data_IF_987444038566
#
_entry.id   IF_987444038566
#
_cell.length_a   1.000
_cell.length_b   1.000
_cell.length_c   1.000
_cell.angle_alpha   90.00
_cell.angle_beta   90.00
_cell.angle_gamma   90.00
#
_symmetry.space_group_name_H-M   'P 1'
#
loop_
_entity.id
_entity.type
_entity.pdbx_description
1 polymer ?
#
# COMPACT_ATOMS: atom_id res chain seq x y z
N UNK A 1 8.96 3.06 -43.89
CA UNK A 1 10.18 2.85 -43.26
C UNK A 1 9.08 4.07 -42.19
N UNK A 2 9.06 3.27 -41.22
CA UNK A 2 9.14 3.89 -40.03
C UNK A 2 10.33 4.27 -39.22
N UNK A 3 10.67 5.85 -39.31
CA UNK A 3 11.72 6.26 -39.08
C UNK A 3 12.41 6.08 -37.30
N UNK A 4 13.36 5.82 -36.94
CA UNK A 4 13.70 5.60 -35.40
C UNK A 4 13.30 5.71 -34.62
N UNK A 5 12.67 7.16 -34.54
CA UNK A 5 12.25 8.20 -33.40
C UNK A 5 10.84 7.55 -33.24
N UNK A 6 9.81 6.94 -34.15
CA UNK A 6 8.44 5.99 -34.17
C UNK A 6 9.05 4.59 -33.04
N UNK A 7 9.46 4.11 -33.73
CA UNK A 7 10.47 2.40 -33.31
C UNK A 7 9.95 2.61 -31.78
N UNK A 8 11.12 3.42 -31.09
CA UNK A 8 11.37 3.63 -29.89
C UNK A 8 10.52 4.13 -29.07
N UNK A 9 9.81 5.27 -29.72
CA UNK A 9 8.37 5.79 -28.87
C UNK A 9 6.85 4.62 -28.85
N UNK A 10 6.97 3.25 -29.50
CA UNK A 10 6.15 2.42 -29.88
C UNK A 10 6.47 1.73 -28.82
N UNK A 11 7.54 1.05 -28.70
CA UNK A 11 8.67 0.25 -27.93
C UNK A 11 8.22 0.80 -26.13
N UNK A 12 8.44 1.94 -25.82
CA UNK A 12 9.02 2.62 -24.84
C UNK A 12 7.30 2.28 -24.06
N UNK A 13 5.61 3.00 -25.02
CA UNK A 13 4.65 2.52 -24.51
C UNK A 13 4.12 1.35 -24.61
N UNK A 14 4.95 0.31 -25.16
CA UNK A 14 4.50 -1.06 -25.05
C UNK A 14 4.77 -1.33 -23.29
N UNK A 15 6.27 -1.00 -23.03
CA UNK A 15 6.45 -1.85 -21.86
C UNK A 15 5.87 -0.95 -20.81
N UNK A 16 5.20 0.48 -20.77
CA UNK A 16 5.02 1.48 -19.96
C UNK A 16 3.02 0.18 -19.86
N UNK A 17 2.63 0.28 -21.08
CA UNK A 17 1.50 -0.78 -20.61
C UNK A 17 1.78 -1.97 -19.61
N UNK A 18 3.11 -2.67 -20.32
CA UNK A 18 3.04 -3.78 -19.99
C UNK A 18 3.26 -3.59 -17.96
N UNK A 19 4.33 -2.77 -17.40
CA UNK A 19 4.29 -1.98 -16.39
C UNK A 19 2.58 -1.79 -15.45
N UNK A 20 2.20 -1.08 -16.17
CA UNK A 20 0.79 -1.03 -15.74
C UNK A 20 0.01 -2.11 -15.42
N UNK A 21 -0.15 -3.18 -16.52
CA UNK A 21 -0.92 -4.19 -16.32
C UNK A 21 -0.18 -5.26 -15.23
N UNK A 22 1.14 -5.28 -14.85
CA UNK A 22 1.66 -5.56 -13.49
C UNK A 22 1.21 -5.11 -12.57
N UNK A 23 0.91 -3.34 -12.40
CA UNK A 23 0.96 -2.96 -11.53
C UNK A 23 -0.86 -2.99 -11.10
N UNK A 24 -1.36 -3.25 -11.89
CA UNK A 24 -3.24 -3.40 -11.47
C UNK A 24 -3.39 -5.07 -11.42
N UNK A 25 -2.73 -6.08 -11.84
CA UNK A 25 -2.59 -7.60 -11.31
C UNK A 25 -2.24 -7.76 -10.00
N UNK A 26 -0.87 -6.67 -9.60
CA UNK A 26 -0.71 -6.81 -8.02
C UNK A 26 -1.45 -5.74 -7.29
N UNK A 27 -2.22 -4.76 -7.91
CA UNK A 27 -3.05 -4.36 -7.04
C UNK A 27 -4.12 -5.28 -6.03
N UNK A 28 -4.60 -5.97 -7.77
CA UNK A 28 -5.87 -6.83 -7.11
C UNK A 28 -5.39 -7.95 -6.15
N UNK A 29 -4.06 -8.50 -6.73
CA UNK A 29 -3.68 -9.72 -5.63
C UNK A 29 -3.58 -9.20 -4.50
N UNK A 30 -2.99 -7.76 -4.17
CA UNK A 30 -2.59 -7.17 -2.85
C UNK A 30 -4.74 -7.15 -1.97
N UNK A 31 -5.64 -6.47 -3.12
CA UNK A 31 -6.26 -6.22 -2.64
C UNK A 31 -7.63 -7.32 -2.24
N UNK A 32 -7.33 -8.24 -2.35
CA UNK A 32 -8.00 -9.89 -2.95
C UNK A 32 -7.52 -10.89 -1.60
N UNK A 33 -5.97 -10.54 -1.77
CA UNK A 33 -4.93 -11.58 -0.70
C UNK A 33 -5.26 -11.33 0.63
N UNK A 34 -5.75 -12.19 1.68
CA UNK A 34 -5.99 -11.87 3.04
C UNK A 34 -4.82 -12.27 3.56
N UNK A 35 -3.61 -12.07 3.00
CA UNK A 35 -2.00 -12.19 3.10
C UNK A 35 -1.42 -10.52 2.76
N UNK A 36 -0.96 -9.82 3.64
CA UNK A 36 -0.47 -8.53 3.47
C UNK A 36 1.19 -9.09 3.17
N UNK A 37 1.16 -8.74 1.85
CA UNK A 37 3.18 -8.58 1.99
C UNK A 37 3.43 -7.12 2.95
N UNK A 38 4.76 -7.01 2.99
CA UNK A 38 5.23 -6.25 3.58
C UNK A 38 5.32 -4.79 3.56
N UNK A 39 5.12 -3.80 4.48
CA UNK A 39 4.63 -2.49 4.52
C UNK A 39 4.92 -1.90 3.39
N UNK A 40 6.33 -1.97 3.35
CA UNK A 40 7.07 -1.38 1.94
C UNK A 40 6.23 -1.46 0.55
N UNK A 41 5.69 -2.71 0.34
CA UNK A 41 5.36 -2.67 -1.29
C UNK A 41 3.99 -1.61 -1.53
N UNK A 42 3.20 -1.35 -0.39
CA UNK A 42 1.73 -0.88 -0.33
C UNK A 42 1.80 0.85 -0.55
N UNK A 43 3.87 0.95 0.29
CA UNK A 43 4.51 2.70 -0.51
C UNK A 43 4.76 3.06 -1.55
N UNK A 44 5.00 1.38 -2.23
CA UNK A 44 6.19 1.85 -3.58
C UNK A 44 4.42 2.08 -4.30
N UNK A 45 2.97 1.27 -4.65
CA UNK A 45 2.47 1.20 -5.00
C UNK A 45 1.62 2.60 -5.15
N UNK A 46 1.30 3.20 -3.95
CA UNK A 46 0.72 4.10 -3.41
C UNK A 46 1.51 5.41 -3.77
N UNK A 47 2.94 5.34 -4.20
CA UNK A 47 3.44 6.81 -4.71
C UNK A 47 4.15 6.21 -5.98
N UNK A 48 3.92 5.19 -6.89
CA UNK A 48 4.09 5.51 -8.44
C UNK A 48 2.80 5.47 -9.11
N UNK A 49 1.83 4.59 -9.01
CA UNK A 49 0.68 4.63 -9.46
C UNK A 49 -0.01 6.30 -9.97
N UNK A 50 -0.32 7.38 -8.88
CA UNK A 50 -0.94 8.45 -9.26
C UNK A 50 0.09 9.08 -10.66
N UNK A 51 1.37 8.68 -10.30
CA UNK A 51 2.20 9.44 -11.15
C UNK A 51 2.30 9.29 -12.93
N UNK A 52 1.94 7.71 -12.76
CA UNK A 52 1.72 6.61 -14.01
C UNK A 52 0.40 7.31 -14.70
N UNK A 53 -0.96 7.51 -13.78
CA UNK A 53 -2.01 7.34 -14.23
C UNK A 53 -2.38 8.91 -15.10
N UNK A 54 -1.57 9.60 -13.80
CA UNK A 54 -1.07 11.16 -14.85
C UNK A 54 -0.82 11.25 -15.80
N UNK A 55 0.22 10.76 -15.91
CA UNK A 55 1.36 10.51 -17.25
C UNK A 55 0.58 9.97 -18.14
N UNK A 56 -0.37 9.53 -18.26
CA UNK A 56 -1.30 8.87 -18.98
C UNK A 56 -2.01 9.36 -19.69
N UNK A 57 -2.65 10.31 -18.85
CA UNK A 57 -3.89 11.18 -18.90
C UNK A 57 -3.36 12.23 -19.60
N UNK A 58 -2.52 13.29 -18.82
CA UNK A 58 -1.51 14.10 -19.52
C UNK A 58 -1.44 13.82 -21.26
N UNK A 59 -0.72 12.93 -21.69
CA UNK A 59 -0.72 12.25 -22.97
C UNK A 59 -2.01 12.18 -23.38
N UNK A 60 -2.96 11.57 -23.12
CA UNK A 60 -3.95 11.53 -24.24
C UNK A 60 -5.10 12.64 -24.64
N UNK A 61 -4.78 13.43 -23.28
CA UNK A 61 -5.53 15.04 -23.49
C UNK A 61 -4.76 15.86 -24.45
N UNK A 62 -3.47 15.95 -23.92
CA UNK A 62 -2.56 16.44 -24.76
C UNK A 62 -2.65 15.88 -26.54
N UNK A 63 -2.88 14.90 -26.94
CA UNK A 63 -3.15 14.61 -28.42
C UNK A 63 -4.84 14.83 -28.64
N UNK A 64 -5.60 14.64 -27.97
CA UNK A 64 -6.77 14.93 -28.12
C UNK A 64 -7.09 16.26 -28.59
N UNK A 65 -6.55 17.29 -27.67
CA UNK A 65 -6.43 18.35 -27.78
C UNK A 65 -5.72 19.26 -28.89
N UNK A 66 -4.67 18.15 -29.62
CA UNK A 66 -3.82 18.57 -30.47
C UNK A 66 -4.53 18.10 -31.70
N UNK A 67 -5.75 16.96 -31.81
CA UNK A 67 -7.19 16.58 -32.89
C UNK A 67 -7.88 17.14 -33.39
N UNK A 68 -8.51 18.23 -31.74
CA UNK A 68 -10.00 18.54 -32.26
C UNK A 68 -9.80 19.77 -31.72
N UNK A 69 -8.46 21.12 -31.48
CA UNK A 69 -8.53 21.63 -30.93
C UNK A 69 -9.53 22.90 -29.77
N UNK A 70 -10.60 21.80 -29.26
CA UNK A 70 -11.35 22.61 -27.96
C UNK A 70 -10.59 22.83 -27.11
N UNK A 71 -11.30 24.11 -26.41
CA UNK A 71 -11.05 24.67 -25.33
C UNK A 71 -10.86 24.32 -24.25
N UNK A 72 -12.40 23.81 -24.13
CA UNK A 72 -12.38 22.53 -23.22
C UNK A 72 -11.57 21.12 -23.23
N UNK A 73 -10.81 20.82 -23.67
CA UNK A 73 -9.45 19.97 -23.59
C UNK A 73 -8.50 20.57 -23.07
N UNK A 74 -8.19 21.81 -23.30
CA UNK A 74 -7.17 22.35 -23.27
C UNK A 74 -6.98 23.06 -21.49
N UNK A 75 -8.87 23.25 -21.06
CA UNK A 75 -8.98 23.56 -19.74
C UNK A 75 -9.09 21.69 -18.87
N UNK A 76 -9.13 21.08 -19.17
CA UNK A 76 -8.79 19.39 -18.80
C UNK A 76 -7.26 19.59 -18.63
N UNK A 77 -6.31 19.76 -19.78
CA UNK A 77 -5.13 19.83 -19.58
C UNK A 77 -4.37 20.82 -18.70
N UNK A 78 -4.75 21.24 -18.41
CA UNK A 78 -4.21 22.62 -17.69
C UNK A 78 -4.60 22.25 -16.07
N UNK A 79 -6.12 21.76 -15.73
CA UNK A 79 -6.16 21.09 -14.46
C UNK A 79 -5.68 19.46 -14.04
N UNK A 80 -5.02 19.56 -15.02
CA UNK A 80 -4.29 17.62 -14.47
C UNK A 80 -2.76 18.34 -14.06
N UNK A 81 -2.23 19.14 -15.20
CA UNK A 81 -0.85 20.12 -14.51
C UNK A 81 -1.13 20.75 -12.95
N UNK A 82 -1.85 21.38 -12.70
CA UNK A 82 -2.78 21.55 -11.24
C UNK A 82 -2.50 20.52 -10.31
N UNK A 83 -2.74 19.54 -10.68
CA UNK A 83 -3.21 18.28 -9.55
C UNK A 83 -1.51 17.76 -9.47
N UNK A 84 -0.76 18.13 -10.40
CA UNK A 84 0.64 17.57 -9.64
C UNK A 84 0.97 18.33 -8.38
N UNK A 85 1.02 19.30 -7.55
CA UNK A 85 1.30 19.46 -6.25
C UNK A 85 0.39 18.82 -5.44
N UNK A 86 -1.42 19.19 -5.64
CA UNK A 86 -1.80 18.13 -5.07
C UNK A 86 -1.32 16.68 -4.74
N UNK A 87 -0.88 15.62 -5.59
CA UNK A 87 -0.71 14.31 -5.65
C UNK A 87 0.99 14.48 -4.65
N UNK A 88 1.83 15.68 -4.91
CA UNK A 88 3.10 15.93 -4.38
C UNK A 88 2.71 15.85 -2.57
N UNK A 89 1.80 16.55 -2.61
CA UNK A 89 1.20 16.83 -0.89
C UNK A 89 0.68 15.66 -0.43
N UNK A 90 -0.54 15.11 -1.12
CA UNK A 90 -1.05 13.29 -0.77
C UNK A 90 0.20 12.48 -0.67
N UNK A 91 1.40 12.56 -1.06
CA UNK A 91 2.30 11.34 -1.20
C UNK A 91 2.99 12.35 0.26
N UNK A 92 3.45 13.23 0.67
CA UNK A 92 4.06 13.70 1.17
C UNK A 92 3.18 13.60 2.95
N UNK A 93 1.96 13.43 2.85
CA UNK A 93 1.13 13.39 4.18
C UNK A 93 0.97 11.86 4.44
N UNK A 94 0.96 10.99 3.31
CA UNK A 94 1.28 9.59 3.36
C UNK A 94 2.31 8.71 3.94
N UNK A 95 3.39 9.37 3.53
CA UNK A 95 4.55 9.24 4.22
C UNK A 95 4.67 9.68 5.38
N UNK A 96 4.42 10.70 5.64
CA UNK A 96 4.33 11.08 7.41
C UNK A 96 3.48 10.32 8.12
N UNK A 97 2.01 10.17 7.34
CA UNK A 97 1.34 9.01 8.75
C UNK A 97 2.17 7.84 8.65
N UNK A 98 2.78 7.36 7.54
CA UNK A 98 3.65 5.99 7.71
C UNK A 98 4.31 6.25 8.23
N UNK A 99 5.49 6.95 8.58
CA UNK A 99 6.49 7.02 10.08
C UNK A 99 5.74 6.70 11.37
N UNK A 100 4.14 8.00 11.19
CA UNK A 100 3.70 7.79 12.50
C UNK A 100 2.84 6.62 13.39
N UNK A 101 3.21 5.59 12.18
CA UNK A 101 2.29 4.45 12.37
C UNK A 101 3.80 3.62 12.71
N UNK A 102 4.56 3.59 12.31
CA UNK A 102 5.91 3.15 12.39
C UNK A 102 6.84 3.17 13.84
N UNK A 103 6.56 4.32 14.52
CA UNK A 103 6.91 4.81 15.58
C UNK A 103 5.68 4.30 16.74
N UNK A 104 5.08 3.82 15.98
CA UNK A 104 3.37 3.64 16.98
C UNK A 104 3.58 1.95 16.78
N UNK A 105 4.42 1.28 16.47
CA UNK A 105 4.52 0.27 15.99
C UNK A 105 5.65 -0.89 17.14
N UNK A 106 5.47 -1.48 18.15
CA UNK A 106 6.52 -2.44 19.10
C UNK A 106 6.38 -3.47 18.94
N UNK A 107 7.56 -4.24 18.32
CA UNK A 107 7.41 -5.66 18.21
C UNK A 107 7.67 -6.32 19.36
N UNK A 108 7.33 -7.01 20.01
CA UNK A 108 7.36 -7.64 21.44
C UNK A 108 8.12 -9.40 21.06
N UNK A 109 7.71 -10.12 20.46
CA UNK A 109 8.44 -11.45 19.69
C UNK A 109 7.99 -11.29 18.15
N UNK A 110 9.17 -11.83 17.98
CA UNK A 110 9.36 -12.39 16.73
C UNK A 110 9.63 -13.48 16.69
N UNK A 111 9.35 -15.27 16.02
CA UNK A 111 9.56 -16.46 15.35
C UNK A 111 9.75 -16.84 13.91
N UNK A 112 9.84 -18.05 13.68
CA UNK A 112 9.51 -18.41 12.32
C UNK A 112 8.15 -18.48 12.01
N UNK A 113 7.36 -18.30 12.87
CA UNK A 113 5.78 -18.87 12.80
C UNK A 113 4.81 -17.44 12.79
N UNK A 114 5.36 -17.27 14.00
CA UNK A 114 4.08 -15.65 14.58
C UNK A 114 4.98 -14.32 14.75
N UNK A 115 4.43 -13.58 14.57
CA UNK A 115 5.18 -12.01 15.05
C UNK A 115 3.71 -11.49 15.91
N UNK A 116 4.28 -11.05 17.40
CA UNK A 116 3.27 -10.23 17.95
C UNK A 116 3.77 -8.86 17.95
N UNK A 117 2.94 -7.51 18.12
CA UNK A 117 3.14 -6.69 17.78
C UNK A 117 2.09 -6.14 18.17
N UNK A 118 2.77 -4.64 19.72
CA UNK A 118 1.52 -4.05 19.72
C UNK A 118 1.44 -2.59 19.19
N UNK A 119 0.48 -2.05 18.94
CA UNK A 119 0.53 -0.77 18.36
C UNK A 119 -0.41 -0.08 19.26
N UNK A 120 0.65 0.69 19.67
CA UNK A 120 0.13 2.21 20.34
C UNK A 120 -0.41 3.32 19.49
N UNK A 121 -1.68 3.49 20.32
CA UNK A 121 -2.78 4.35 19.82
C UNK A 121 -1.92 5.53 19.49
N UNK A 122 -2.43 5.81 17.97
CA UNK A 122 -1.73 7.39 17.81
C UNK A 122 -2.42 8.67 17.92
N UNK A 123 -3.54 8.05 18.45
CA UNK A 123 -5.04 9.69 19.56
C UNK A 123 -5.06 9.22 20.66
N UNK A 124 -5.63 10.28 21.72
CA UNK A 124 -5.71 10.34 23.02
C UNK A 124 -7.22 9.18 23.27
N UNK A 125 -7.80 9.63 21.80
CA UNK A 125 -9.02 8.51 22.19
C UNK A 125 -8.93 7.11 21.84
N UNK A 126 -7.60 7.08 21.23
CA UNK A 126 -8.09 5.19 20.94
C UNK A 126 -6.89 4.50 21.73
N UNK A 127 -7.49 3.32 22.27
CA UNK A 127 -6.70 1.95 23.26
C UNK A 127 -5.90 2.01 22.02
N UNK A 128 -4.62 1.24 22.76
CA UNK A 128 -3.18 0.57 22.45
C UNK A 128 -3.97 -0.81 21.93
N UNK A 129 -3.52 -2.09 21.00
CA UNK A 129 -3.51 -2.62 20.41
C UNK A 129 -2.69 -4.05 20.65
N UNK A 130 -3.00 -5.61 20.45
CA UNK A 130 -1.89 -6.43 20.17
C UNK A 130 -2.51 -7.20 19.28
N UNK A 131 -1.79 -7.04 17.98
CA UNK A 131 -1.68 -7.99 16.60
C UNK A 131 -1.03 -9.25 17.05
N UNK A 132 -1.54 -10.18 16.13
CA UNK A 132 -0.64 -11.52 16.51
C UNK A 132 -0.88 -11.97 15.05
N UNK A 133 0.31 -11.69 14.04
CA UNK A 133 0.60 -12.23 13.11
C UNK A 133 1.07 -13.78 12.73
N UNK A 134 0.45 -14.46 11.92
CA UNK A 134 1.15 -15.77 11.31
C UNK A 134 2.26 -15.36 9.96
N UNK A 135 3.22 -16.01 10.17
CA UNK A 135 4.06 -15.91 8.95
C UNK A 135 3.90 -17.01 7.87
N UNK A 136 4.03 -16.98 6.44
CA UNK A 136 3.97 -17.75 5.29
C UNK A 136 5.26 -17.47 4.46
N UNK A 137 6.37 -17.86 4.61
CA UNK A 137 7.52 -16.97 4.28
C UNK A 137 7.63 -15.72 4.24
N UNK A 138 7.52 -14.69 3.15
CA UNK A 138 7.61 -13.15 2.95
C UNK A 138 6.12 -12.45 3.03
N UNK A 139 4.95 -13.43 3.65
CA UNK A 139 3.91 -12.87 3.96
C UNK A 139 3.34 -13.05 5.22
N UNK A 140 2.67 -11.96 5.83
CA UNK A 140 1.47 -11.57 6.85
C UNK A 140 0.22 -12.10 7.33
N UNK A 141 -0.41 -13.09 7.74
CA UNK A 141 -1.91 -12.73 7.85
C UNK A 141 -2.44 -12.51 9.30
N UNK A 142 -2.96 -11.90 9.67
CA UNK A 142 -3.44 -11.21 10.82
C UNK A 142 -4.29 -12.76 11.91
N UNK A 143 -4.16 -13.00 12.37
CA UNK A 143 -4.81 -13.98 13.62
C UNK A 143 -5.61 -13.86 14.39
N UNK A 144 -5.00 -12.98 15.05
CA UNK A 144 -5.41 -12.16 15.86
C UNK A 144 -5.42 -10.83 16.56
N UNK A 145 -6.65 -9.73 16.64
CA UNK A 145 -6.20 -8.49 16.67
C UNK A 145 -7.69 -8.18 17.96
N UNK A 146 -7.16 -7.47 19.01
CA UNK A 146 -8.00 -7.02 20.46
C UNK A 146 -6.98 -5.38 20.93
N UNK A 147 -7.71 -5.01 21.49
CA UNK A 147 -7.65 -3.66 22.77
C UNK A 147 -6.12 -4.56 23.15
N UNK A 148 -5.71 -4.12 23.88
CA UNK A 148 -4.32 -4.32 24.50
C UNK A 148 -4.78 -4.56 26.19
N UNK A 149 -6.03 -3.99 26.77
CA UNK A 149 -5.84 -4.20 28.09
C UNK A 149 -5.88 -5.26 28.66
N UNK A 150 -6.69 -6.38 27.67
CA UNK A 150 -7.25 -7.48 27.71
C UNK A 150 -6.58 -9.12 28.16
N UNK A 151 -5.33 -8.42 27.28
CA UNK A 151 -3.95 -9.68 27.07
C UNK A 151 -2.68 -9.33 27.77
N UNK A 152 -2.23 -10.67 28.65
CA UNK A 152 -1.37 -10.53 29.53
C UNK A 152 0.23 -10.98 28.32
N UNK A 153 0.76 -9.13 27.60
CA UNK A 153 1.53 -9.18 26.82
C UNK A 153 2.85 -10.29 27.22
N UNK A 154 3.14 -10.27 28.18
CA UNK A 154 4.13 -11.16 28.78
C UNK A 154 4.42 -12.40 29.33
N UNK A 155 3.34 -13.24 28.66
CA UNK A 155 3.09 -14.60 28.47
C UNK A 155 3.90 -14.74 26.73
N UNK A 156 3.33 -14.29 26.00
CA UNK A 156 3.18 -14.21 24.44
C UNK A 156 4.72 -14.10 24.25
N UNK A 157 6.04 -14.86 24.45
CA UNK A 157 6.70 -14.63 24.39
C UNK A 157 7.57 -15.96 23.62
N UNK A 158 6.64 -17.12 23.46
CA UNK A 158 6.95 -18.16 22.64
C UNK A 158 5.64 -18.57 21.56
N UNK A 159 6.37 -19.56 20.54
CA UNK A 159 5.54 -20.26 19.86
C UNK A 159 4.27 -20.65 20.51
N UNK A 160 4.78 -21.85 21.55
CA UNK A 160 3.82 -22.64 22.37
C UNK A 160 2.52 -22.16 23.26
N UNK A 161 3.40 -20.96 23.60
CA UNK A 161 2.48 -20.14 24.48
C UNK A 161 1.40 -19.29 23.44
N UNK A 162 2.08 -18.86 22.65
CA UNK A 162 0.83 -17.84 20.96
C UNK A 162 0.09 -18.85 21.05
N UNK A 163 0.05 -20.32 20.57
CA UNK A 163 -0.69 -21.36 19.65
C UNK A 163 -1.79 -21.68 21.07
N UNK A 164 -1.11 -21.42 22.60
CA UNK A 164 -2.22 -21.73 23.54
C UNK A 164 -3.16 -20.80 23.97
N UNK A 165 -2.60 -19.78 23.71
CA UNK A 165 -3.48 -18.16 23.55
C UNK A 165 -4.95 -18.63 22.69
N UNK A 166 -4.09 -18.52 21.17
CA UNK A 166 -4.90 -18.61 20.00
C UNK A 166 -6.19 -19.78 20.22
N UNK A 167 -5.91 -20.83 20.78
CA UNK A 167 -6.74 -21.63 20.80
C UNK A 167 -7.79 -21.56 22.47
N UNK A 168 -7.11 -20.68 23.48
CA UNK A 168 -8.19 -20.26 24.51
C UNK A 168 -8.56 -19.06 23.95
N UNK A 169 -9.02 -18.34 23.23
CA UNK A 169 -9.56 -17.20 21.91
C UNK A 169 -10.56 -17.65 21.17
N UNK A 170 -9.99 -18.62 20.69
CA UNK A 170 -11.07 -19.77 19.72
C UNK A 170 -12.42 -20.36 20.44
N UNK A 171 -11.56 -20.75 21.95
CA UNK A 171 -13.14 -21.60 22.85
C UNK A 171 -13.97 -20.36 22.96
N UNK A 172 -13.55 -19.22 23.41
CA UNK A 172 -14.25 -17.73 24.09
C UNK A 172 -15.35 -17.21 23.14
N UNK A 173 -14.71 -17.59 21.45
CA UNK A 173 -16.03 -17.12 20.93
C UNK A 173 -17.01 -18.05 20.53
#
# INVERSE_FOLDING_TARGET
>A
MLTGKHKNYWMVRKLLRCLLWLEVVWLVINCVSPWRLWRNADIIVVCTLPWILLSFLIRYIKRRWKEEGNAAIGCLYTMLWVSIPFIIIAQLLFGWLGNLKNDSTKITFEDDKYRVTIINALFATQMDKIQIMEHFGPFYHEVYSSDLYDVDTDKLKSKAAIEDFLKEQERKK
#
